data_IF_483666584950
#
_entry.id   IF_483666584950
#
_cell.length_a   1.000
_cell.length_b   1.000
_cell.length_c   1.000
_cell.angle_alpha   90.00
_cell.angle_beta   90.00
_cell.angle_gamma   90.00
#
_symmetry.space_group_name_H-M   'P 1'
#
loop_
_entity.id
_entity.type
_entity.pdbx_description
1 polymer ?
#
# COMPACT_ATOMS: atom_id res chain seq x y z
N UNK A 1 1.97 17.01 21.89
CA UNK A 1 2.98 16.84 20.81
C UNK A 1 3.06 15.67 19.45
N UNK A 2 2.36 14.51 20.52
CA UNK A 2 2.86 13.45 19.71
C UNK A 2 1.01 13.02 19.36
N UNK A 3 0.08 13.33 20.09
CA UNK A 3 -1.10 13.00 19.90
C UNK A 3 -1.53 13.72 18.76
N UNK A 4 -0.94 15.20 18.67
CA UNK A 4 -1.11 16.01 17.19
C UNK A 4 -0.41 16.07 15.74
N UNK A 5 0.35 15.32 16.24
CA UNK A 5 1.01 14.58 15.17
C UNK A 5 0.56 13.43 14.25
N UNK A 6 -0.07 12.91 15.03
CA UNK A 6 -0.93 11.36 14.86
C UNK A 6 -2.06 11.73 14.40
N UNK A 7 -2.86 13.09 14.60
CA UNK A 7 -4.47 13.19 14.41
C UNK A 7 -3.69 14.07 12.65
N UNK A 8 -2.68 14.90 12.45
CA UNK A 8 -2.17 15.17 11.16
C UNK A 8 -2.03 14.44 10.33
N UNK A 9 -1.40 12.59 10.73
CA UNK A 9 -0.99 12.01 10.07
C UNK A 9 -2.24 10.94 9.67
N UNK A 10 -2.84 10.79 10.62
CA UNK A 10 -4.36 10.17 9.94
C UNK A 10 -4.99 11.55 9.12
N UNK A 11 -5.51 12.69 9.37
CA UNK A 11 -6.05 13.47 8.84
C UNK A 11 -5.33 13.15 6.69
N UNK A 12 -3.99 13.40 6.94
CA UNK A 12 -3.47 13.03 5.66
C UNK A 12 -3.76 12.00 4.84
N UNK A 13 -3.81 10.62 5.88
CA UNK A 13 -3.98 9.23 5.12
C UNK A 13 -5.38 9.24 4.81
N UNK A 14 -6.51 10.00 4.78
CA UNK A 14 -7.60 9.76 4.88
C UNK A 14 -7.88 10.96 3.53
N UNK A 15 -7.56 11.88 3.56
CA UNK A 15 -7.29 12.47 2.74
C UNK A 15 -6.66 12.27 1.39
N UNK A 16 -5.61 11.59 1.36
CA UNK A 16 -5.01 10.54 0.34
C UNK A 16 -5.93 9.61 -0.61
N UNK A 17 -6.56 8.73 0.59
CA UNK A 17 -7.51 7.72 0.34
C UNK A 17 -8.86 8.47 -0.59
N UNK A 18 -9.49 9.48 0.21
CA UNK A 18 -10.46 9.96 -0.98
C UNK A 18 -9.93 10.96 -2.38
N UNK A 19 -9.19 11.29 -2.04
CA UNK A 19 -8.54 11.48 -3.55
C UNK A 19 -8.33 10.52 -3.99
N UNK A 20 -7.76 9.61 -4.09
CA UNK A 20 -7.12 7.92 -5.17
C UNK A 20 -8.46 7.58 -5.57
N UNK A 21 -9.75 7.07 -3.90
CA UNK A 21 -10.87 6.83 -4.35
C UNK A 21 -11.97 7.64 -5.50
N UNK A 22 -11.86 8.95 -4.81
CA UNK A 22 -12.72 9.91 -5.78
C UNK A 22 -12.35 10.27 -6.99
N UNK A 23 -10.90 10.80 -7.31
CA UNK A 23 -10.83 11.53 -7.81
C UNK A 23 -9.87 10.38 -8.81
N UNK A 24 -9.09 9.74 -8.48
CA UNK A 24 -8.30 8.30 -9.29
C UNK A 24 -9.13 7.58 -9.83
N UNK A 25 -10.61 7.08 -9.25
CA UNK A 25 -11.56 6.16 -10.06
C UNK A 25 -12.09 6.95 -10.77
N UNK A 26 -12.52 8.31 -10.84
CA UNK A 26 -13.14 9.09 -11.73
C UNK A 26 -12.20 9.19 -13.16
N UNK A 27 -10.95 10.01 -12.97
CA UNK A 27 -10.54 10.13 -14.13
C UNK A 27 -9.94 8.61 -14.62
N UNK A 28 -9.92 7.46 -14.02
CA UNK A 28 -9.70 6.24 -14.64
C UNK A 28 -11.25 6.02 -15.85
N UNK A 29 -11.81 5.86 -15.09
CA UNK A 29 -13.49 5.79 -15.73
C UNK A 29 -13.46 6.99 -17.38
N UNK A 30 -13.64 8.02 -17.30
CA UNK A 30 -12.91 8.83 -18.05
C UNK A 30 -11.99 8.36 -19.20
N UNK A 31 -10.68 7.63 -18.93
CA UNK A 31 -9.78 7.17 -19.48
C UNK A 31 -10.33 6.33 -20.45
N UNK A 32 -11.63 5.15 -19.54
CA UNK A 32 -11.50 4.53 -20.26
C UNK A 32 -12.86 4.68 -21.46
N UNK A 33 -13.58 5.66 -21.28
CA UNK A 33 -14.51 6.50 -21.87
C UNK A 33 -14.27 6.76 -23.69
N UNK A 34 -12.94 7.26 -23.14
CA UNK A 34 -12.16 8.10 -23.61
C UNK A 34 -11.61 7.62 -25.22
N UNK A 35 -10.62 6.24 -24.45
CA UNK A 35 -10.58 5.34 -25.45
C UNK A 35 -11.40 4.14 -25.88
N UNK A 36 -12.74 4.30 -25.39
CA UNK A 36 -13.58 3.93 -26.06
C UNK A 36 -14.09 4.89 -27.65
N UNK A 37 -14.13 6.19 -27.11
CA UNK A 37 -14.36 6.84 -28.22
C UNK A 37 -13.64 7.49 -29.19
N UNK A 38 -12.29 6.74 -29.14
CA UNK A 38 -11.05 6.98 -29.65
C UNK A 38 -10.96 6.01 -31.00
N UNK A 39 -11.43 4.85 -30.28
CA UNK A 39 -11.68 3.52 -31.66
C UNK A 39 -12.70 3.59 -32.37
N UNK A 40 -13.94 4.71 -31.82
CA UNK A 40 -15.05 4.88 -32.27
C UNK A 40 -15.20 6.49 -33.61
N UNK A 41 -14.43 7.25 -33.62
CA UNK A 41 -14.15 8.43 -34.19
C UNK A 41 -13.79 8.14 -35.56
N UNK A 42 -14.84 8.59 -36.36
CA UNK A 42 -15.03 8.73 -37.44
C UNK A 42 -14.30 9.55 -38.53
N UNK A 43 -13.86 10.54 -38.05
CA UNK A 43 -13.22 11.87 -38.75
C UNK A 43 -11.81 12.14 -37.93
N UNK A 44 -10.84 12.22 -38.48
CA UNK A 44 -9.72 12.59 -38.14
C UNK A 44 -9.28 14.48 -36.76
N UNK A 45 -10.40 15.11 -36.98
CA UNK A 45 -10.75 16.61 -35.69
C UNK A 45 -11.37 16.03 -34.68
N UNK A 46 -12.62 14.51 -34.82
CA UNK A 46 -13.02 14.02 -33.25
C UNK A 46 -11.75 13.32 -32.96
N UNK A 47 -10.51 12.43 -33.37
CA UNK A 47 -9.71 11.95 -32.98
C UNK A 47 -8.86 12.77 -32.30
N UNK A 48 -7.96 13.80 -32.85
CA UNK A 48 -7.30 14.69 -32.46
C UNK A 48 -7.83 15.39 -30.95
N UNK A 49 -9.19 15.82 -30.68
CA UNK A 49 -9.88 15.87 -29.65
C UNK A 49 -10.12 14.98 -28.53
N UNK A 50 -10.28 13.62 -28.71
CA UNK A 50 -9.86 12.65 -28.14
C UNK A 50 -8.36 12.48 -27.56
N UNK A 51 -7.58 12.69 -28.61
CA UNK A 51 -5.89 12.50 -27.94
C UNK A 51 -5.83 13.25 -27.50
N UNK A 52 -6.03 14.94 -27.55
CA UNK A 52 -6.10 15.72 -26.55
C UNK A 52 -6.50 15.76 -24.91
N UNK A 53 -7.58 14.94 -25.05
CA UNK A 53 -8.40 15.24 -23.89
C UNK A 53 -8.00 13.94 -23.39
N UNK A 54 -7.28 12.84 -23.63
CA UNK A 54 -7.25 11.31 -23.03
C UNK A 54 -5.26 12.25 -22.05
N UNK A 55 -4.72 13.04 -23.08
CA UNK A 55 -3.43 13.73 -22.59
C UNK A 55 -3.54 14.64 -21.59
N UNK A 56 -4.78 15.38 -21.25
CA UNK A 56 -5.45 16.07 -20.44
C UNK A 56 -5.69 15.07 -19.08
N UNK A 57 -6.28 14.02 -19.23
CA UNK A 57 -6.62 13.43 -18.39
C UNK A 57 -5.76 12.25 -17.85
N UNK A 58 -4.28 11.83 -18.44
CA UNK A 58 -3.28 11.75 -17.77
C UNK A 58 -2.52 12.71 -17.48
N UNK A 59 -2.44 13.79 -17.41
CA UNK A 59 -2.05 14.96 -16.68
C UNK A 59 -2.45 15.23 -15.37
N UNK A 60 -4.08 14.96 -15.07
CA UNK A 60 -4.67 15.11 -13.91
C UNK A 60 -4.10 14.09 -13.14
N UNK A 61 -4.34 12.08 -13.57
CA UNK A 61 -3.69 11.22 -13.15
C UNK A 61 -2.41 11.84 -12.44
N UNK A 62 -1.91 12.01 -13.26
CA UNK A 62 0.04 12.12 -12.82
C UNK A 62 -0.27 13.14 -11.44
N UNK A 63 -1.11 14.22 -11.22
CA UNK A 63 -0.85 15.53 -10.99
C UNK A 63 -1.40 15.30 -9.18
N UNK A 64 -2.63 14.23 -9.32
CA UNK A 64 -3.37 13.81 -8.23
C UNK A 64 -2.45 12.43 -7.26
N UNK A 65 -1.34 11.92 -8.43
CA UNK A 65 -0.46 11.25 -7.86
C UNK A 65 1.11 11.40 -6.96
N UNK A 66 1.13 13.21 -7.43
CA UNK A 66 2.16 13.52 -7.29
C UNK A 66 1.42 14.48 -5.87
N UNK A 67 0.23 14.98 -5.54
CA UNK A 67 -0.58 15.20 -4.48
C UNK A 67 -0.57 14.18 -3.00
N UNK A 68 -1.33 13.04 -3.81
CA UNK A 68 -0.94 11.47 -2.62
C UNK A 68 0.49 11.37 -1.65
N UNK A 69 1.51 11.33 -2.98
CA UNK A 69 3.10 11.36 -2.34
C UNK A 69 3.38 12.68 -1.33
N UNK A 70 2.95 13.33 -1.78
CA UNK A 70 3.21 14.84 -0.88
C UNK A 70 2.36 14.69 1.14
N UNK A 71 1.73 14.11 0.80
CA UNK A 71 0.75 13.46 1.82
C UNK A 71 1.69 12.36 2.55
N UNK A 72 2.94 11.75 2.21
CA UNK A 72 3.50 11.02 3.03
C UNK A 72 3.46 11.05 4.99
N UNK A 73 3.36 10.53 5.44
CA UNK A 73 3.63 10.47 6.45
C UNK A 73 5.17 10.92 7.20
N UNK A 74 5.12 12.03 8.39
CA UNK A 74 6.45 12.41 8.28
C UNK A 74 7.40 11.36 9.17
N UNK A 75 6.26 10.60 9.89
CA UNK A 75 7.08 9.12 10.25
C UNK A 75 7.85 8.27 9.60
N UNK A 76 8.13 8.38 8.19
CA UNK A 76 8.94 7.40 7.49
C UNK A 76 9.90 8.44 6.71
N UNK A 77 10.04 9.39 7.26
CA UNK A 77 11.80 10.39 7.08
C UNK A 77 12.67 9.29 8.28
N UNK A 78 12.11 8.81 9.11
CA UNK A 78 13.47 7.91 10.19
C UNK A 78 13.49 6.47 9.45
N UNK A 79 12.88 6.67 8.29
CA UNK A 79 13.20 5.24 8.11
C UNK A 79 11.58 3.75 8.37
N UNK A 80 11.25 2.92 7.20
CA UNK A 80 10.35 1.94 7.61
C UNK A 80 10.19 1.65 8.71
N UNK A 81 11.33 1.04 9.42
CA UNK A 81 11.23 0.33 10.91
C UNK A 81 10.84 1.35 11.52
N UNK A 82 11.41 2.22 11.81
CA UNK A 82 11.36 3.15 12.79
C UNK A 82 9.53 3.98 12.44
N UNK A 83 9.11 3.89 11.62
CA UNK A 83 7.69 3.76 11.33
C UNK A 83 6.66 3.32 11.68
N UNK A 84 6.87 1.78 10.66
CA UNK A 84 6.04 0.81 11.83
C UNK A 84 6.06 0.55 13.38
N UNK A 85 7.50 0.85 14.15
CA UNK A 85 7.68 0.37 15.59
C UNK A 85 6.41 1.94 16.18
N UNK A 86 6.62 2.98 15.60
CA UNK A 86 5.71 3.70 16.07
C UNK A 86 4.28 3.53 16.23
N UNK A 87 3.72 2.94 14.89
CA UNK A 87 2.68 2.98 14.74
C UNK A 87 2.37 1.50 15.33
N UNK A 88 3.25 0.15 15.76
CA UNK A 88 2.96 -0.74 16.84
C UNK A 88 2.65 0.00 18.23
N UNK A 89 3.27 0.96 18.61
CA UNK A 89 3.51 1.12 20.00
C UNK A 89 2.12 1.94 19.99
N UNK A 90 1.71 3.00 19.13
CA UNK A 90 0.50 3.61 19.25
C UNK A 90 -0.49 2.99 19.04
N UNK A 91 -0.53 2.10 18.19
CA UNK A 91 -2.24 1.45 18.00
C UNK A 91 -2.06 0.28 19.96
N UNK A 92 -0.94 -0.23 20.37
CA UNK A 92 -1.08 -0.96 21.97
C UNK A 92 -1.72 0.26 22.46
N UNK A 93 -0.82 1.22 22.57
CA UNK A 93 -1.78 2.32 23.79
C UNK A 93 -3.19 2.82 23.60
N UNK A 94 -3.68 2.93 22.24
CA UNK A 94 -4.58 3.31 21.66
C UNK A 94 -5.78 2.03 21.85
N UNK A 95 -5.82 0.79 22.27
CA UNK A 95 -6.54 -0.30 22.02
C UNK A 95 -6.60 -1.18 23.12
N UNK A 96 -5.37 -1.53 23.68
CA UNK A 96 -4.55 -2.49 25.00
C UNK A 96 -4.69 -3.21 24.26
N UNK A 97 -4.56 -3.52 23.09
CA UNK A 97 -3.93 -5.27 22.38
C UNK A 97 -2.39 -5.16 22.67
N UNK A 98 -2.10 -6.04 23.08
CA UNK A 98 -0.26 -6.44 22.69
C UNK A 98 -0.03 -6.65 21.40
N UNK A 99 1.19 -5.80 20.95
CA UNK A 99 1.30 -5.73 19.68
C UNK A 99 2.92 -5.50 19.38
N UNK A 100 3.66 -6.55 19.16
CA UNK A 100 5.10 -6.73 18.82
C UNK A 100 5.60 -6.73 17.51
N UNK A 101 6.76 -5.97 17.10
CA UNK A 101 7.35 -5.96 15.69
C UNK A 101 8.54 -6.76 16.24
N UNK A 102 8.45 -7.51 15.24
CA UNK A 102 10.18 -8.20 14.61
C UNK A 102 10.23 -8.03 13.60
N UNK A 103 11.95 -7.64 13.40
CA UNK A 103 12.30 -7.35 12.32
C UNK A 103 13.63 -7.92 11.95
N UNK A 104 14.35 -8.45 10.74
CA UNK A 104 15.07 -9.31 10.50
C UNK A 104 16.04 -8.44 9.14
N UNK A 105 16.92 -8.56 9.38
CA UNK A 105 17.99 -8.06 7.79
C UNK A 105 18.05 -6.29 8.48
N UNK A 106 19.14 -5.75 8.05
CA UNK A 106 19.50 -4.43 7.91
C UNK A 106 19.23 -3.23 7.09
N UNK A 107 17.74 -3.48 6.74
CA UNK A 107 16.71 -2.82 5.82
C UNK A 107 17.65 -2.01 4.86
N UNK A 108 18.05 -1.92 3.76
CA UNK A 108 19.08 -1.22 3.05
C UNK A 108 17.77 0.01 2.99
N UNK A 109 18.30 1.32 2.39
CA UNK A 109 17.17 2.59 1.85
C UNK A 109 16.36 1.53 0.91
N UNK A 110 14.70 1.45 1.24
CA UNK A 110 14.07 1.35 0.16
C UNK A 110 13.40 2.15 -0.39
N UNK A 111 12.81 1.54 -1.53
CA UNK A 111 12.15 3.03 -2.65
C UNK A 111 11.28 3.62 -1.83
N UNK A 112 10.79 4.88 -2.32
CA UNK A 112 9.59 6.07 -1.15
C UNK A 112 8.48 5.08 -1.26
N UNK A 113 8.37 4.89 -2.75
CA UNK A 113 6.94 3.94 -3.03
C UNK A 113 6.78 2.65 -2.26
N UNK A 114 7.86 1.96 -1.85
CA UNK A 114 7.57 0.27 -1.53
C UNK A 114 7.44 0.85 0.43
N UNK A 115 8.44 1.74 0.51
CA UNK A 115 7.76 2.08 2.64
C UNK A 115 6.29 2.40 2.85
N UNK A 116 5.98 3.53 1.69
CA UNK A 116 4.62 3.94 1.80
C UNK A 116 3.73 2.56 1.66
N UNK A 117 3.87 1.67 0.66
CA UNK A 117 2.97 0.82 0.77
C UNK A 117 3.10 -0.18 1.90
N UNK A 118 4.40 -0.54 2.25
CA UNK A 118 4.09 -1.44 3.36
C UNK A 118 3.58 -1.06 4.56
N UNK A 119 4.05 0.61 5.18
CA UNK A 119 3.21 1.20 5.93
C UNK A 119 1.74 1.62 6.37
N UNK A 120 1.25 1.64 4.61
CA UNK A 120 -0.32 1.82 4.98
C UNK A 120 -1.18 -0.08 4.96
N UNK A 121 -0.16 -0.77 4.50
CA UNK A 121 -0.65 -1.99 4.30
C UNK A 121 -0.66 -2.66 6.43
N UNK A 122 0.47 -1.90 7.20
CA UNK A 122 0.35 -2.42 8.48
C UNK A 122 -1.15 -1.65 9.51
N UNK A 123 -0.80 0.01 8.55
CA UNK A 123 -1.81 1.02 9.41
C UNK A 123 -3.59 0.01 9.04
N UNK A 124 -3.37 -0.31 7.88
CA UNK A 124 -4.63 -0.65 7.34
C UNK A 124 -5.30 -2.18 8.18
N UNK A 125 -4.24 -3.08 7.85
CA UNK A 125 -4.22 -4.52 8.75
C UNK A 125 -4.65 -4.05 10.58
N UNK A 126 -3.93 -2.96 11.03
CA UNK A 126 -3.57 -2.90 12.59
C UNK A 126 -5.40 -2.19 12.63
N UNK A 127 -5.75 -1.32 11.53
CA UNK A 127 -7.40 -1.09 11.87
C UNK A 127 -8.52 -1.92 11.85
N UNK A 128 -8.18 -2.72 10.76
CA UNK A 128 -9.18 -4.06 10.44
C UNK A 128 -9.22 -4.99 11.80
N UNK A 129 -7.95 -5.17 12.22
CA UNK A 129 -7.60 -6.47 13.28
C UNK A 129 -8.34 -5.34 14.80
N UNK A 130 -8.47 -3.78 14.96
CA UNK A 130 -8.82 -3.35 15.94
C UNK A 130 -10.41 -3.17 15.84
N UNK A 131 -10.97 -3.14 14.61
CA UNK A 131 -12.59 -2.93 14.06
C UNK A 131 -12.99 -4.52 13.89
N UNK A 132 -12.51 -5.63 14.06
CA UNK A 132 -12.94 -6.79 13.61
C UNK A 132 -12.36 -8.02 13.90
N UNK A 133 -11.15 -8.20 14.50
CA UNK A 133 -10.66 -9.40 14.99
C UNK A 133 -11.04 -9.40 16.28
N UNK A 134 -11.26 -8.82 17.27
CA UNK A 134 -11.65 -9.27 18.45
C UNK A 134 -10.41 -9.71 19.33
N UNK A 135 -9.69 -9.41 18.90
CA UNK A 135 -8.12 -10.11 19.25
C UNK A 135 -6.96 -9.20 20.32
N UNK A 136 -6.49 -10.02 21.49
CA UNK A 136 -5.73 -9.39 22.45
C UNK A 136 -4.20 -9.43 21.58
N UNK A 137 -3.88 -10.42 20.90
CA UNK A 137 -2.47 -10.19 20.56
C UNK A 137 -2.01 -9.89 19.36
N UNK A 138 -1.26 -8.82 18.65
CA UNK A 138 -0.57 -8.87 17.46
C UNK A 138 0.69 -8.90 16.91
N UNK A 139 1.26 -9.54 15.91
CA UNK A 139 2.28 -9.71 15.78
C UNK A 139 2.74 -9.11 14.34
N UNK A 140 3.04 -8.19 14.52
CA UNK A 140 4.08 -8.16 12.97
C UNK A 140 6.00 -8.08 12.87
N UNK A 141 5.73 -9.09 11.51
CA UNK A 141 7.31 -9.55 11.46
C UNK A 141 7.81 -8.44 9.91
N UNK A 142 8.50 -8.10 9.97
CA UNK A 142 9.26 -7.68 8.81
C UNK A 142 10.98 -7.81 8.19
N UNK A 143 10.71 -8.14 7.26
CA UNK A 143 12.01 -8.77 6.51
C UNK A 143 12.61 -8.38 5.37
N UNK A 144 13.73 -8.27 5.19
CA UNK A 144 14.00 -8.18 3.71
C UNK A 144 15.39 -9.30 3.49
N UNK A 145 14.65 -10.42 2.85
CA UNK A 145 15.18 -11.67 2.74
C UNK A 145 15.30 -11.67 1.27
N UNK A 146 16.06 -12.61 0.91
CA UNK A 146 15.85 -13.80 -0.45
C UNK A 146 15.41 -12.38 -1.83
N UNK A 147 15.68 -11.14 -1.25
CA UNK A 147 15.33 -9.71 -2.97
C UNK A 147 14.37 -9.70 -2.56
N UNK A 148 13.46 -9.60 -1.17
CA UNK A 148 11.75 -9.35 -1.26
C UNK A 148 11.86 -9.25 0.30
N UNK A 149 11.13 -7.96 0.18
CA UNK A 149 10.71 -6.92 1.54
C UNK A 149 9.53 -7.51 1.79
N UNK A 150 9.13 -8.75 2.78
CA UNK A 150 8.15 -8.73 3.18
C UNK A 150 7.42 -8.24 4.75
N UNK A 151 6.27 -8.25 4.85
CA UNK A 151 5.62 -7.62 6.05
C UNK A 151 4.44 -8.56 6.59
N UNK A 152 4.50 -8.99 7.36
CA UNK A 152 3.79 -10.58 7.73
C UNK A 152 2.73 -9.35 9.10
N UNK A 153 1.22 -9.22 8.97
CA UNK A 153 0.84 -9.03 10.48
C UNK A 153 -0.08 -10.05 11.09
N UNK A 154 0.10 -10.55 11.88
CA UNK A 154 -0.72 -12.07 12.27
C UNK A 154 -1.64 -11.18 13.79
N UNK A 155 -2.99 -11.96 13.59
CA UNK A 155 -3.35 -11.67 15.02
C UNK A 155 -4.12 -13.23 15.77
N UNK A 156 -4.73 -13.25 16.80
CA UNK A 156 -5.25 -14.25 17.02
C UNK A 156 -6.38 -14.31 17.64
N UNK A 157 -7.08 -13.23 16.60
CA UNK A 157 -8.90 -12.91 16.90
C UNK A 157 -9.81 -14.05 16.35
N UNK A 158 -10.98 -13.83 16.41
CA UNK A 158 -11.91 -14.92 15.88
C UNK A 158 -11.76 -15.18 14.24
N UNK A 159 -10.42 -15.07 13.33
CA UNK A 159 -10.71 -14.78 12.30
C UNK A 159 -11.67 -14.58 11.21
N UNK A 160 -11.86 -14.78 10.14
CA UNK A 160 -13.27 -14.70 9.18
C UNK A 160 -13.54 -15.59 8.74
N UNK A 161 -15.17 -15.68 8.57
CA UNK A 161 -15.81 -16.39 7.77
C UNK A 161 -15.47 -16.38 6.19
N UNK A 162 -15.58 -17.59 5.21
CA UNK A 162 -15.43 -17.11 3.65
C UNK A 162 -16.43 -15.98 3.40
N UNK A 163 -17.33 -16.27 3.63
CA UNK A 163 -18.87 -15.23 3.45
C UNK A 163 -18.10 -13.46 3.77
N UNK A 164 -17.78 -13.76 5.08
CA UNK A 164 -17.11 -12.35 5.45
C UNK A 164 -15.64 -11.58 4.96
N UNK A 165 -14.76 -12.47 4.42
CA UNK A 165 -13.79 -12.27 3.00
C UNK A 165 -14.22 -12.19 2.17
N UNK A 166 -14.85 -12.57 1.62
CA UNK A 166 -15.98 -12.41 0.41
C UNK A 166 -16.39 -10.79 -0.08
N UNK A 167 -17.04 -10.62 1.41
CA UNK A 167 -17.71 -9.04 1.77
C UNK A 167 -16.54 -8.10 1.80
N UNK A 168 -15.83 -8.56 2.43
CA UNK A 168 -14.17 -7.48 3.16
C UNK A 168 -13.60 -7.71 1.78
N UNK A 169 -13.66 -8.13 0.54
CA UNK A 169 -12.94 -7.57 -0.36
C UNK A 169 -13.58 -6.83 -1.08
N UNK A 170 -14.36 -6.42 -0.89
CA UNK A 170 -15.08 -5.17 -1.60
C UNK A 170 -14.53 -3.81 -1.29
N UNK A 171 -13.74 -3.29 0.46
CA UNK A 171 -13.75 -2.25 0.68
C UNK A 171 -12.13 -2.33 1.36
N UNK A 172 -11.64 -3.19 1.77
CA UNK A 172 -10.01 -2.55 2.27
C UNK A 172 -9.22 -3.60 1.61
N UNK A 173 -9.17 -4.95 2.12
CA UNK A 173 -7.99 -5.98 1.21
C UNK A 173 -8.00 -5.55 -0.40
N UNK A 174 -9.08 -5.11 -1.65
CA UNK A 174 -8.68 -5.03 -2.69
C UNK A 174 -7.83 -3.79 -3.01
N UNK A 175 -8.21 -2.89 -2.24
CA UNK A 175 -7.23 -1.76 -2.01
C UNK A 175 -6.00 -1.69 -2.02
N UNK A 176 -6.10 -2.69 -0.74
CA UNK A 176 -3.84 -3.48 -0.48
C UNK A 176 -3.73 -3.98 -1.23
N UNK A 177 -4.21 -4.72 -2.07
CA UNK A 177 -3.71 -5.45 -3.03
C UNK A 177 -3.58 -4.80 -4.51
N UNK A 178 -4.58 -3.78 -4.89
CA UNK A 178 -4.03 -2.60 -5.64
C UNK A 178 -3.01 -1.97 -5.49
N UNK A 179 -2.65 -1.60 -4.39
CA UNK A 179 -1.40 -0.45 -3.92
C UNK A 179 -0.37 -1.42 -3.97
N UNK A 180 -0.19 -3.15 -3.47
CA UNK A 180 0.95 -3.92 -3.56
C UNK A 180 1.38 -4.06 -5.38
N UNK A 181 0.49 -3.87 -6.11
CA UNK A 181 0.75 -4.27 -7.54
C UNK A 181 1.46 -3.00 -7.99
N UNK A 182 1.11 -1.77 -7.31
CA UNK A 182 1.72 -0.72 -8.08
C UNK A 182 3.48 -0.60 -8.12
N UNK A 183 3.58 -1.68 -6.96
CA UNK A 183 5.33 -1.57 -6.54
C UNK A 183 5.75 -3.02 -6.87
N UNK A 184 4.83 -3.77 -8.13
CA UNK A 184 5.36 -5.10 -8.67
C UNK A 184 5.06 -6.21 -7.49
N UNK A 185 4.86 -6.10 -6.26
CA UNK A 185 4.39 -6.22 -4.77
C UNK A 185 2.49 -7.53 -4.88
N UNK A 186 2.39 -8.42 -4.22
CA UNK A 186 1.15 -8.93 -3.97
C UNK A 186 0.89 -8.88 -2.66
N UNK A 187 -0.10 -9.41 -2.42
CA UNK A 187 -0.58 -9.60 -0.74
C UNK A 187 -1.54 -10.79 -0.56
N UNK A 188 -1.11 -11.55 0.13
CA UNK A 188 -2.09 -12.84 0.22
C UNK A 188 -2.44 -12.65 1.86
N UNK A 189 -3.41 -13.42 2.10
CA UNK A 189 -4.38 -13.44 3.56
C UNK A 189 -4.48 -15.16 3.73
N UNK A 190 -3.76 -15.85 4.99
CA UNK A 190 -4.25 -16.82 5.37
C UNK A 190 -4.84 -16.49 6.39
N UNK A 191 -6.32 -17.40 6.43
CA UNK A 191 -7.13 -17.29 7.33
C UNK A 191 -7.67 -19.16 7.89
N UNK A 192 -6.96 -19.53 8.70
CA UNK A 192 -6.99 -20.86 8.66
C UNK A 192 -8.76 -21.09 9.42
N UNK A 193 -9.48 -20.45 9.62
CA UNK A 193 -10.68 -20.21 10.31
C UNK A 193 -11.45 -19.52 10.74
N UNK A 194 -12.73 -19.79 11.59
CA UNK A 194 -13.08 -19.07 13.09
C UNK A 194 -12.41 -19.79 14.02
N UNK A 195 -11.93 -18.68 15.08
CA UNK A 195 -11.54 -18.97 16.26
C UNK A 195 -9.76 -18.63 15.97
N UNK A 196 -9.19 -18.62 14.78
CA UNK A 196 -7.93 -19.05 14.55
C UNK A 196 -6.91 -17.72 14.39
N UNK A 197 -7.58 -17.01 14.31
CA UNK A 197 -6.86 -15.42 14.20
C UNK A 197 -6.27 -15.37 12.46
N UNK A 198 -6.32 -14.58 12.17
CA UNK A 198 -5.68 -13.99 10.41
C UNK A 198 -4.38 -13.86 9.95
N UNK A 199 -3.71 -14.02 9.00
CA UNK A 199 -2.36 -13.34 9.11
C UNK A 199 -2.42 -12.96 7.53
N UNK A 200 -2.13 -11.84 7.46
CA UNK A 200 -1.95 -10.99 5.84
C UNK A 200 -0.50 -10.55 5.48
N UNK A 201 -0.19 -11.21 4.79
CA UNK A 201 1.07 -10.87 3.94
C UNK A 201 1.53 -10.35 2.65
N UNK A 202 2.22 -9.12 2.85
CA UNK A 202 2.54 -8.46 1.73
C UNK A 202 3.97 -8.64 1.48
N UNK A 203 4.46 -8.83 0.31
CA UNK A 203 5.53 -9.56 -0.05
C UNK A 203 5.68 -8.44 -1.66
N UNK A 204 6.92 -7.81 -1.52
CA UNK A 204 7.27 -6.54 -2.68
C UNK A 204 8.89 -7.63 -3.17
N UNK A 205 9.21 -7.37 -4.48
CA UNK A 205 10.25 -7.39 -4.81
C UNK A 205 11.30 -6.81 -5.03
N UNK A 206 12.32 -6.77 -4.37
CA UNK A 206 13.33 -5.33 -4.34
C UNK A 206 14.22 -5.50 -5.00
N UNK A 207 14.54 -4.60 -6.30
CA UNK A 207 15.27 -4.99 -7.91
C UNK A 207 16.18 -4.87 -7.12
N UNK A 208 17.14 -6.01 -7.17
CA UNK A 208 19.07 -6.56 -6.90
C UNK A 208 19.81 -5.26 -7.51
N UNK A 209 19.78 -4.34 -6.32
CA UNK A 209 21.43 -3.51 -6.24
C UNK A 209 22.56 -3.83 -6.53
N UNK A 210 22.60 -5.40 -7.67
CA UNK A 210 23.65 -6.36 -7.99
C UNK A 210 23.77 -6.59 -9.36
N UNK A 211 23.89 -6.18 -10.10
CA UNK A 211 24.37 -6.32 -11.57
C UNK A 211 24.95 -5.15 -12.52
N UNK A 212 25.62 -4.30 -11.99
CA UNK A 212 26.79 -4.10 -12.48
C UNK A 212 27.49 -5.04 -12.99
N UNK A 213 27.91 -5.54 -14.09
CA UNK A 213 28.70 -6.38 -14.44
C UNK A 213 30.05 -5.49 -15.18
N UNK A 214 30.90 -5.23 -14.38
CA UNK A 214 31.94 -4.64 -14.86
C UNK A 214 32.81 -5.39 -16.35
N UNK A 215 31.99 -5.13 -17.27
CA UNK A 215 32.84 -5.31 -18.66
C UNK A 215 34.02 -5.01 -18.57
N UNK A 216 34.95 -5.35 -18.20
CA UNK A 216 36.54 -5.12 -18.16
C UNK A 216 36.70 -6.16 -19.35
N UNK A 217 36.68 -5.19 -20.82
CA UNK A 217 37.35 -5.70 -22.10
C UNK A 217 38.54 -5.44 -21.68
N UNK A 218 39.31 -6.94 -21.61
CA UNK A 218 40.54 -6.91 -22.36
C UNK A 218 40.82 -7.00 -24.02
N UNK A 219 41.93 -5.35 -23.83
CA UNK A 219 42.35 -5.77 -24.99
C UNK A 219 44.11 -6.04 -24.59
N UNK A 220 44.25 -7.01 -25.58
CA UNK A 220 45.97 -7.08 -25.65
C UNK A 220 46.07 -7.66 -26.85
#
# INVERSE_FOLDING_TARGET
TEHLQASIDRERADIAREIHDDIGGSLAAIRLDLAWLGRRAADDETRGHVEADQTMVAHAQGASQRIIRNLRPAVLDQGLIAAIEWLVRSFSERTGIRTSLRHAGDMPQLPREVEMVAYRTAQEALTNIAKHAGATEVRLELSDLEGFLTLEVSDNGQGASAEALAKSHAFGLLGLRERAQTVGGWLDVVNPGPGQGMTLILSVPLANASTEVVDKGEDS
#
